data_IF_995010401244
#
_entry.id   IF_995010401244
#
_cell.length_a   1.000
_cell.length_b   1.000
_cell.length_c   1.000
_cell.angle_alpha   90.00
_cell.angle_beta   90.00
_cell.angle_gamma   90.00
#
_symmetry.space_group_name_H-M   'P 1'
#
loop_
_entity.id
_entity.type
_entity.pdbx_description
1 polymer ?
#
# COMPACT_ATOMS: atom_id res chain seq x y z
N UNK A 1 -8.47 19.76 29.07
CA UNK A 1 -7.96 18.63 28.40
C UNK A 1 -6.37 19.10 27.41
N UNK A 2 -5.57 17.56 27.63
CA UNK A 2 -4.48 18.07 26.84
C UNK A 2 -4.59 17.64 25.24
N UNK A 3 -3.50 18.08 24.51
CA UNK A 3 -3.57 17.48 23.13
C UNK A 3 -2.44 16.86 22.65
N UNK A 4 -2.69 15.34 22.77
CA UNK A 4 -1.79 14.43 21.85
C UNK A 4 -1.14 14.43 20.37
N UNK A 5 -0.16 14.48 20.19
CA UNK A 5 0.09 14.10 18.25
C UNK A 5 0.52 12.93 18.31
N UNK A 6 0.67 12.18 17.31
CA UNK A 6 1.17 11.35 17.04
C UNK A 6 1.31 11.29 15.00
N UNK A 7 2.97 11.27 14.79
CA UNK A 7 3.66 11.30 13.64
C UNK A 7 4.08 10.38 13.43
N UNK A 8 3.00 9.82 12.43
CA UNK A 8 3.68 8.59 11.14
C UNK A 8 4.68 8.85 10.27
N UNK A 9 6.06 8.35 10.06
CA UNK A 9 6.97 8.65 8.86
C UNK A 9 6.56 7.32 8.16
N UNK A 10 5.94 7.37 6.99
CA UNK A 10 6.43 6.28 5.20
C UNK A 10 7.69 6.24 5.27
N UNK A 11 8.45 5.18 5.40
CA UNK A 11 9.91 4.70 5.23
C UNK A 11 10.19 5.02 3.76
N UNK A 12 9.09 4.41 2.89
CA UNK A 12 9.30 4.75 1.29
C UNK A 12 9.29 6.22 0.72
N UNK A 13 8.62 6.87 1.28
CA UNK A 13 8.44 8.26 0.67
C UNK A 13 8.90 9.53 1.44
N UNK A 14 9.33 9.20 2.53
CA UNK A 14 9.99 9.78 3.37
C UNK A 14 8.87 11.18 4.28
N UNK A 15 7.71 11.03 3.66
CA UNK A 15 6.53 11.76 4.08
C UNK A 15 5.82 11.37 5.61
N UNK A 16 5.40 12.53 5.86
CA UNK A 16 4.84 12.44 7.48
C UNK A 16 3.46 12.81 7.38
N UNK A 17 2.77 11.68 8.31
CA UNK A 17 1.47 12.29 8.68
C UNK A 17 0.88 12.25 10.51
N UNK A 18 0.10 13.24 10.62
CA UNK A 18 0.07 13.81 12.05
C UNK A 18 -1.62 12.86 11.94
N UNK A 19 -1.97 12.94 13.26
CA UNK A 19 -2.76 12.62 13.75
C UNK A 19 -3.01 13.24 15.36
N UNK A 20 -4.18 13.83 15.67
CA UNK A 20 -4.27 14.36 16.95
C UNK A 20 -5.61 14.02 17.31
N UNK A 21 -5.17 13.78 19.10
CA UNK A 21 -6.06 13.29 19.94
C UNK A 21 -6.45 14.03 21.21
N UNK A 22 -7.43 14.94 21.16
CA UNK A 22 -7.44 15.21 23.17
C UNK A 22 -7.92 14.66 24.05
N UNK A 23 -6.53 14.19 24.96
CA UNK A 23 -7.28 13.34 26.37
C UNK A 23 -7.41 14.43 27.86
N UNK A 24 -8.61 13.91 28.39
CA UNK A 24 -8.46 14.19 29.87
C UNK A 24 -7.47 13.58 30.92
N UNK A 25 -7.80 14.05 31.80
CA UNK A 25 -6.23 13.57 32.98
C UNK A 25 -7.00 11.90 33.57
N UNK A 26 -8.17 11.33 33.19
CA UNK A 26 -8.61 9.91 33.51
C UNK A 26 -7.89 9.22 32.34
N UNK A 27 -7.79 9.77 31.12
CA UNK A 27 -7.56 9.47 29.89
C UNK A 27 -5.79 8.95 29.61
N UNK A 28 -5.10 9.95 30.15
CA UNK A 28 -3.79 9.84 30.39
C UNK A 28 -3.18 8.80 31.63
N UNK A 29 -4.10 8.83 32.60
CA UNK A 29 -3.82 7.77 33.50
C UNK A 29 -3.90 6.46 33.01
N UNK A 30 -5.01 6.06 31.93
CA UNK A 30 -5.49 4.57 31.13
C UNK A 30 -5.44 5.02 30.16
N UNK A 31 -4.45 5.54 29.61
CA UNK A 31 -4.81 5.60 27.63
C UNK A 31 -4.92 4.23 27.33
N UNK A 32 -4.85 3.04 27.59
CA UNK A 32 -5.89 1.75 27.29
C UNK A 32 -6.62 1.88 26.90
N UNK A 33 -7.54 2.30 27.71
CA UNK A 33 -9.20 2.70 27.61
C UNK A 33 -9.49 3.76 26.41
N UNK A 34 -8.32 4.80 26.09
CA UNK A 34 -9.08 5.49 24.91
C UNK A 34 -8.51 4.79 23.67
N UNK A 35 -7.94 3.97 23.57
CA UNK A 35 -7.71 3.32 22.40
C UNK A 35 -8.95 2.00 21.99
N UNK A 36 -10.01 2.43 22.21
CA UNK A 36 -11.24 1.45 21.45
C UNK A 36 -11.35 1.01 19.86
N UNK A 37 -11.85 -0.10 19.62
CA UNK A 37 -11.93 -0.77 18.42
C UNK A 37 -12.23 0.58 17.34
N UNK A 38 -13.01 0.99 17.59
CA UNK A 38 -13.54 2.48 17.08
C UNK A 38 -12.79 3.30 16.83
N UNK A 39 -11.45 4.04 17.95
CA UNK A 39 -10.63 4.90 17.94
C UNK A 39 -9.76 4.11 17.42
N UNK A 40 -9.08 3.22 17.07
CA UNK A 40 -8.54 2.19 16.54
C UNK A 40 -8.71 2.77 14.86
N UNK A 41 -9.91 2.54 14.36
CA UNK A 41 -10.17 2.62 12.91
C UNK A 41 -9.92 3.65 12.12
N UNK A 42 -10.59 4.96 13.71
CA UNK A 42 -10.35 6.10 12.75
C UNK A 42 -9.20 6.50 12.58
N UNK A 43 -8.24 6.14 13.51
CA UNK A 43 -6.95 6.36 13.65
C UNK A 43 -6.07 6.15 12.31
N UNK A 44 -7.04 3.93 12.00
CA UNK A 44 -6.66 4.22 10.46
C UNK A 44 -7.11 4.32 9.48
N UNK A 45 -8.34 4.56 9.40
CA UNK A 45 -8.58 5.74 7.69
C UNK A 45 -8.43 7.20 7.87
N UNK A 46 -7.95 7.76 9.14
CA UNK A 46 -7.50 9.20 8.67
C UNK A 46 -5.92 8.92 7.98
N UNK A 47 -4.93 8.20 8.76
CA UNK A 47 -3.28 8.01 8.41
C UNK A 47 -3.17 7.00 7.35
N UNK A 48 -4.68 6.52 6.67
CA UNK A 48 -4.37 5.69 4.84
C UNK A 48 -4.92 6.70 4.27
N UNK A 49 -6.07 7.70 4.36
CA UNK A 49 -6.29 8.80 3.63
C UNK A 49 -5.52 10.12 3.63
N UNK A 50 -4.26 9.76 4.34
CA UNK A 50 -3.52 10.78 4.18
C UNK A 50 -2.01 10.44 3.69
N UNK A 51 -1.74 9.10 4.32
CA UNK A 51 -0.53 8.69 3.35
C UNK A 51 -0.56 7.67 1.70
N UNK A 52 -2.03 7.27 1.80
CA UNK A 52 -2.30 6.55 0.77
C UNK A 52 -1.43 5.03 0.83
N UNK A 53 -1.24 4.77 1.90
CA UNK A 53 -0.75 3.24 2.36
C UNK A 53 -1.46 2.32 3.10
N UNK A 54 -1.60 1.12 2.90
CA UNK A 54 -2.34 0.45 3.92
C UNK A 54 -1.57 -0.18 5.04
N UNK A 55 -2.88 0.49 5.91
CA UNK A 55 -2.42 0.16 7.66
C UNK A 55 -2.75 -1.00 8.09
N UNK A 56 -2.52 -2.44 8.05
CA UNK A 56 -3.03 -3.06 8.41
C UNK A 56 -3.09 -3.75 9.95
N UNK A 57 -3.82 -4.55 10.77
CA UNK A 57 -3.92 -4.67 12.26
C UNK A 57 -2.72 -4.92 12.62
N UNK A 58 -1.54 -5.40 12.24
CA UNK A 58 -0.56 -5.34 12.85
C UNK A 58 0.36 -4.11 13.06
N UNK A 59 0.32 -3.00 11.90
CA UNK A 59 0.64 -1.40 12.18
C UNK A 59 -0.07 -0.83 12.59
N UNK A 60 -1.09 -0.84 12.57
CA UNK A 60 -2.25 -0.42 13.93
C UNK A 60 -1.96 -0.76 15.41
N UNK A 61 -1.48 -1.83 15.50
CA UNK A 61 -1.01 -2.44 17.17
C UNK A 61 0.05 -1.42 17.21
N UNK A 62 0.56 -1.70 16.58
CA UNK A 62 2.26 -0.99 16.95
C UNK A 62 2.18 0.32 16.91
N UNK A 63 0.60 1.43 16.13
CA UNK A 63 1.51 2.75 16.25
C UNK A 63 0.62 2.54 17.91
N UNK A 64 -0.32 1.86 18.19
CA UNK A 64 -1.62 2.43 19.29
C UNK A 64 -0.38 2.05 20.74
N UNK A 65 0.10 0.87 20.48
CA UNK A 65 1.35 0.14 21.45
C UNK A 65 2.44 1.22 21.58
N UNK A 66 2.96 2.08 21.01
CA UNK A 66 4.03 2.56 21.12
C UNK A 66 3.23 4.10 21.27
N UNK A 67 2.45 4.35 20.97
CA UNK A 67 1.20 5.89 21.14
C UNK A 67 0.89 6.11 23.07
N UNK A 68 0.77 4.42 23.14
CA UNK A 68 0.18 4.30 24.85
C UNK A 68 1.30 4.08 25.78
N UNK A 69 2.58 3.72 24.91
CA UNK A 69 3.46 3.61 25.84
C UNK A 69 4.64 5.01 26.52
N UNK A 70 4.37 6.26 25.11
CA UNK A 70 4.90 7.34 25.21
C UNK A 70 3.54 8.50 26.45
N UNK A 71 2.56 8.06 26.00
CA UNK A 71 1.85 8.72 27.01
C UNK A 71 2.23 8.77 28.31
N UNK A 72 2.37 6.98 28.74
CA UNK A 72 2.68 6.48 30.48
C UNK A 72 4.00 7.05 30.54
N UNK A 73 5.06 7.51 29.77
CA UNK A 73 6.29 8.36 29.91
C UNK A 73 6.02 9.72 30.09
N UNK A 74 5.05 10.22 29.75
CA UNK A 74 4.60 11.69 29.45
C UNK A 74 4.60 12.74 28.76
N UNK A 75 5.21 11.71 27.64
CA UNK A 75 5.38 12.54 25.81
C UNK A 75 4.00 12.91 25.23
N UNK A 76 4.10 14.31 24.57
CA UNK A 76 2.90 14.19 24.37
C UNK A 76 2.81 14.55 22.60
N UNK A 77 4.28 14.23 22.23
CA UNK A 77 4.27 14.14 20.52
C UNK A 77 5.01 12.74 20.47
N UNK A 78 4.56 11.85 19.62
CA UNK A 78 5.17 10.37 19.20
C UNK A 78 5.36 10.66 18.02
N UNK A 79 6.50 9.53 17.50
CA UNK A 79 6.80 9.34 16.17
C UNK A 79 6.94 8.17 15.85
N UNK A 80 7.00 7.53 15.20
CA UNK A 80 6.56 5.87 14.54
C UNK A 80 6.90 5.91 12.75
N UNK A 81 8.37 5.68 12.60
CA UNK A 81 8.23 5.41 11.42
C UNK A 81 8.06 4.08 10.68
N UNK A 82 7.45 3.74 9.72
CA UNK A 82 6.83 2.16 9.52
C UNK A 82 6.93 1.94 8.17
N UNK A 83 7.53 0.93 7.67
CA UNK A 83 7.53 0.66 6.13
C UNK A 83 5.63 -0.16 5.63
N UNK A 84 5.05 1.08 5.31
CA UNK A 84 3.91 0.59 4.92
C UNK A 84 3.54 0.64 3.14
N UNK A 85 2.75 -0.80 2.87
CA UNK A 85 2.70 -0.95 1.71
C UNK A 85 1.65 0.04 1.02
N UNK A 86 1.54 0.27 -0.56
CA UNK A 86 0.47 1.33 -0.84
C UNK A 86 -0.52 0.58 -1.10
N UNK A 87 -1.67 1.57 -0.64
CA UNK A 87 -2.80 0.94 -0.86
C UNK A 87 -3.81 0.59 -2.03
N UNK A 88 -3.05 1.15 -2.67
CA UNK A 88 -3.52 0.09 -4.31
C UNK A 88 -3.13 -1.26 -4.64
N UNK A 89 -1.45 -1.11 -4.46
CA UNK A 89 -1.03 -2.69 -4.35
C UNK A 89 -1.78 -3.67 -3.26
N UNK A 90 -2.60 -3.43 -1.81
CA UNK A 90 -2.83 -4.26 -1.19
C UNK A 90 -4.56 -4.83 -2.29
N UNK A 91 -4.77 -4.06 -2.79
CA UNK A 91 -5.92 -4.14 -3.29
C UNK A 91 -6.10 -4.98 -5.27
N UNK A 92 -4.56 -4.88 -5.59
CA UNK A 92 -4.60 -5.45 -6.86
C UNK A 92 -4.55 -6.92 -7.13
N UNK A 93 -4.33 -7.44 -5.59
CA UNK A 93 -4.22 -9.47 -5.85
C UNK A 93 -5.86 -9.60 -5.78
N UNK A 94 -7.31 -8.92 -5.55
CA UNK A 94 -8.11 -8.66 -5.82
C UNK A 94 -8.69 -8.66 -6.90
N UNK A 95 -8.57 -8.00 -8.14
CA UNK A 95 -8.74 -7.33 -9.06
C UNK A 95 -8.88 -8.82 -9.94
N UNK A 96 -9.51 -9.42 -9.67
CA UNK A 96 -10.04 -10.43 -11.49
C UNK A 96 -10.53 -9.72 -12.28
N UNK A 97 -9.65 -9.46 -13.00
CA UNK A 97 -9.84 -8.61 -13.99
C UNK A 97 -10.86 -9.81 -14.83
N UNK A 98 -12.38 -9.64 -15.43
CA UNK A 98 -13.15 -9.90 -16.25
C UNK A 98 -13.40 -9.48 -17.46
N UNK A 99 -12.00 -9.37 -17.95
CA UNK A 99 -11.92 -8.81 -19.08
C UNK A 99 -12.33 -10.25 -20.23
N UNK A 100 -12.09 -10.01 -21.17
CA UNK A 100 -12.27 -11.41 -22.10
C UNK A 100 -10.77 -11.89 -22.05
N UNK A 101 -10.14 -12.97 -21.18
CA UNK A 101 -9.22 -13.45 -21.27
C UNK A 101 -9.08 -15.69 -21.68
N UNK A 102 -10.10 -15.11 -22.88
CA UNK A 102 -10.19 -15.78 -24.08
C UNK A 102 -9.02 -15.96 -24.60
N UNK A 103 -8.04 -17.25 -24.91
CA UNK A 103 -7.21 -16.66 -26.05
C UNK A 103 -8.03 -17.10 -27.33
N UNK A 104 -7.50 -16.11 -27.91
CA UNK A 104 -8.12 -15.93 -29.49
C UNK A 104 -8.04 -16.59 -30.13
N UNK A 105 -8.98 -17.46 -31.30
CA UNK A 105 -9.26 -18.85 -31.74
C UNK A 105 -7.95 -18.35 -32.62
N UNK A 106 -6.76 -20.27 -32.92
CA UNK A 106 -5.61 -19.84 -33.70
C UNK A 106 -5.95 -19.60 -35.01
N UNK A 107 -5.72 -18.80 -35.93
CA UNK A 107 -6.44 -18.37 -37.24
C UNK A 107 -5.19 -18.98 -37.99
N UNK A 108 -5.00 -20.00 -38.28
CA UNK A 108 -4.10 -20.56 -39.34
C UNK A 108 -4.26 -19.89 -40.94
N UNK A 109 -3.34 -18.73 -41.12
CA UNK A 109 -3.01 -18.07 -43.03
C UNK A 109 -3.13 -19.62 -43.58
N UNK A 110 -4.34 -19.40 -44.67
CA UNK A 110 -4.45 -19.69 -45.54
C UNK A 110 -3.18 -19.58 -46.54
N UNK A 111 -2.55 -20.39 -46.49
CA UNK A 111 -0.98 -20.77 -47.56
C UNK A 111 -1.34 -21.12 -48.73
N UNK A 112 -2.50 -21.60 -48.94
CA UNK A 112 -2.63 -21.95 -50.83
C UNK A 112 -2.15 -21.10 -51.71
N UNK A 113 -2.51 -20.07 -51.91
CA UNK A 113 -1.96 -19.22 -52.87
C UNK A 113 -0.73 -18.64 -52.66
N UNK A 114 0.35 -19.18 -51.58
CA UNK A 114 1.72 -18.80 -51.33
C UNK A 114 2.75 -20.21 -52.00
N UNK A 115 3.37 -19.93 -52.86
CA UNK A 115 4.15 -20.40 -53.49
C UNK A 115 5.67 -19.92 -53.46
N UNK A 116 6.75 -20.62 -53.18
CA UNK A 116 7.98 -20.48 -52.96
C UNK A 116 8.35 -19.85 -54.32
N UNK A 117 8.38 -18.78 -54.84
CA UNK A 117 9.13 -17.89 -55.92
C UNK A 117 10.89 -18.14 -55.45
N UNK A 118 10.85 -19.10 -56.19
CA UNK A 118 12.52 -19.55 -56.06
C UNK A 118 13.70 -18.02 -56.10
N UNK A 119 14.42 -19.00 -54.94
CA UNK A 119 15.34 -18.05 -54.69
C UNK A 119 16.40 -17.88 -55.44
N UNK A 120 16.98 -16.56 -56.14
CA UNK A 120 17.67 -16.18 -56.92
C UNK A 120 19.15 -15.87 -56.47
N UNK A 121 19.94 -17.44 -56.60
CA UNK A 121 21.25 -17.23 -56.01
C UNK A 121 22.13 -16.85 -57.33
N UNK A 122 22.92 -15.51 -56.75
CA UNK A 122 23.37 -15.05 -57.87
C UNK A 122 24.33 -15.85 -58.44
N UNK A 123 24.82 -15.12 -59.88
CA UNK A 123 25.94 -16.10 -60.68
C UNK A 123 27.34 -16.44 -59.78
N UNK A 124 27.77 -17.81 -59.84
CA UNK A 124 28.95 -17.50 -59.22
C UNK A 124 30.21 -17.27 -59.92
N UNK A 125 30.98 -16.11 -59.92
CA UNK A 125 31.96 -16.41 -61.05
C UNK A 125 33.05 -16.61 -60.39
N UNK A 126 33.86 -17.93 -60.84
CA UNK A 126 35.03 -18.45 -60.68
C UNK A 126 36.06 -17.72 -61.78
N UNK A 127 37.11 -16.98 -61.34
CA UNK A 127 38.56 -16.72 -61.87
C UNK A 127 39.60 -17.47 -61.30
#
# INVERSE_FOLDING_TARGET
MVKYSFYLKVKVSGDEHSYSLDLNSNQENAPEKVFTSEVRENIRLNLQNQSLCAIKDNHINQIVNTWIQDIKEGYRDSTLTLNLPLLIESGIEELNEQGNQEIPALVNPDLSDIEPTFGMLPPLIFS
#
